data_IF_665824688841
#
_entry.id   IF_665824688841
#
_cell.length_a   1.000
_cell.length_b   1.000
_cell.length_c   1.000
_cell.angle_alpha   90.00
_cell.angle_beta   90.00
_cell.angle_gamma   90.00
#
_symmetry.space_group_name_H-M   'P 1'
#
loop_
_entity.id
_entity.type
_entity.pdbx_description
1 polymer ?
#
# COMPACT_ATOMS: atom_id res chain seq x y z
N UNK A 1 14.00 11.27 1.01
CA UNK A 1 12.88 10.62 -0.07
C UNK A 1 11.33 11.96 0.30
N UNK A 2 11.87 12.05 -0.93
CA UNK A 2 9.99 12.46 -1.05
C UNK A 2 8.98 12.00 -1.83
N UNK A 3 8.11 11.98 -0.83
CA UNK A 3 6.96 10.75 -1.85
C UNK A 3 6.13 11.37 -2.56
N UNK A 4 5.90 11.15 -3.72
CA UNK A 4 5.25 11.82 -4.53
C UNK A 4 3.90 11.31 -4.76
N UNK A 5 3.27 11.73 -3.92
CA UNK A 5 1.43 11.46 -3.64
C UNK A 5 0.33 12.95 -4.61
N UNK A 6 -0.54 11.80 -4.84
CA UNK A 6 -1.79 12.85 -5.35
C UNK A 6 -2.11 13.36 -4.30
N UNK A 7 -2.36 14.76 -4.87
CA UNK A 7 -3.19 16.05 -4.33
C UNK A 7 -4.53 15.73 -4.35
N UNK A 8 -5.47 15.60 -3.23
CA UNK A 8 -6.82 15.53 -2.71
C UNK A 8 -7.63 16.82 -3.02
N UNK A 9 -8.45 17.56 -3.74
CA UNK A 9 -8.97 19.12 -2.96
C UNK A 9 -10.22 18.58 -3.20
N UNK A 10 -10.74 19.41 -1.80
CA UNK A 10 -11.97 18.95 -1.26
C UNK A 10 -12.71 20.21 -1.06
N UNK A 11 -13.85 20.26 -1.20
CA UNK A 11 -15.47 21.23 -1.60
C UNK A 11 -15.99 20.98 -0.13
N UNK A 12 -16.82 22.25 0.21
CA UNK A 12 -17.67 22.29 0.99
C UNK A 12 -19.11 22.04 0.42
N UNK A 13 -20.10 21.74 0.03
CA UNK A 13 -21.67 21.39 -0.97
C UNK A 13 -22.48 22.44 0.14
N UNK A 14 -23.80 23.03 -0.48
CA UNK A 14 -24.83 23.55 0.36
C UNK A 14 -24.84 22.99 1.24
N UNK A 15 -24.93 22.19 1.98
CA UNK A 15 -25.63 21.34 2.97
C UNK A 15 -24.42 21.53 4.20
N UNK A 16 -23.21 21.93 3.87
CA UNK A 16 -21.87 22.44 4.64
C UNK A 16 -20.92 21.26 4.90
N UNK A 17 -20.96 19.55 4.09
CA UNK A 17 -20.36 18.32 3.91
C UNK A 17 -19.46 18.50 3.18
N UNK A 18 -17.97 18.03 3.48
CA UNK A 18 -17.29 18.19 2.98
C UNK A 18 -17.38 17.01 1.60
N UNK A 19 -17.25 17.26 0.57
CA UNK A 19 -16.83 16.15 -0.78
C UNK A 19 -15.41 16.23 -1.33
N UNK A 20 -14.95 15.34 -1.95
CA UNK A 20 -13.75 15.31 -2.85
C UNK A 20 -14.42 16.03 -4.09
N UNK A 21 -13.98 17.18 -4.85
CA UNK A 21 -13.69 17.62 -5.82
C UNK A 21 -12.91 17.42 -6.97
N UNK A 22 -11.26 17.06 -6.62
CA UNK A 22 -10.43 16.70 -7.83
C UNK A 22 -8.91 16.37 -7.22
N UNK A 23 -8.68 15.29 -8.00
CA UNK A 23 -7.07 14.34 -7.82
C UNK A 23 -6.70 15.06 -8.52
N UNK A 24 -5.47 15.57 -8.04
CA UNK A 24 -4.13 16.54 -9.31
C UNK A 24 -3.02 15.18 -8.78
N UNK A 25 -2.33 14.51 -10.14
CA UNK A 25 -1.51 13.89 -9.92
C UNK A 25 -0.42 13.94 -10.95
N UNK A 26 0.75 13.83 -11.30
CA UNK A 26 1.49 13.32 -12.27
C UNK A 26 1.37 12.30 -13.30
N UNK A 27 2.62 12.13 -13.25
CA UNK A 27 2.67 10.29 -13.80
C UNK A 27 2.05 9.36 -13.08
N UNK A 28 2.17 9.29 -11.96
CA UNK A 28 1.88 8.12 -11.32
C UNK A 28 0.87 8.60 -10.12
N UNK A 29 -0.43 7.57 -9.88
CA UNK A 29 -1.56 8.12 -9.12
C UNK A 29 -1.65 7.33 -8.24
N UNK A 30 -1.08 7.98 -6.97
CA UNK A 30 -0.50 6.94 -5.70
C UNK A 30 -1.37 7.83 -4.66
N UNK A 31 -1.82 7.15 -3.85
CA UNK A 31 -2.98 7.03 -3.01
C UNK A 31 -2.50 6.35 -1.89
N UNK A 32 -2.26 7.27 -0.81
CA UNK A 32 -1.95 6.17 0.86
C UNK A 32 -3.13 5.79 1.51
N UNK A 33 -2.88 4.44 1.83
CA UNK A 33 -3.92 3.70 2.53
C UNK A 33 -3.33 3.07 3.58
N UNK A 34 -3.97 2.84 4.98
CA UNK A 34 -3.38 2.12 5.65
C UNK A 34 -3.76 0.23 5.81
N UNK A 35 -3.00 -0.18 6.49
CA UNK A 35 -3.19 -1.66 6.46
C UNK A 35 -4.46 -2.04 6.62
N UNK A 36 -5.14 -1.34 7.88
CA UNK A 36 -6.33 -1.73 8.50
C UNK A 36 -7.54 -1.51 7.15
N UNK A 37 -7.05 -0.67 5.88
CA UNK A 37 -8.13 -0.84 5.02
C UNK A 37 -7.99 -1.89 3.98
N UNK A 38 -6.57 -2.64 4.44
CA UNK A 38 -6.26 -3.53 3.28
C UNK A 38 -7.37 -5.00 3.46
N UNK A 39 -7.78 -5.36 2.42
CA UNK A 39 -8.61 -6.57 2.19
C UNK A 39 -7.63 -7.60 2.59
N UNK A 40 -8.01 -8.50 3.14
CA UNK A 40 -7.41 -9.60 3.82
C UNK A 40 -6.95 -10.28 2.93
N UNK A 41 -7.21 -11.04 1.96
CA UNK A 41 -7.04 -11.34 0.89
C UNK A 41 -5.93 -11.08 -0.03
N UNK A 42 -6.05 -9.90 -0.25
CA UNK A 42 -5.34 -9.04 -1.02
C UNK A 42 -3.76 -8.97 -0.08
N UNK A 43 -3.42 -9.17 1.35
CA UNK A 43 -2.49 -8.76 1.82
C UNK A 43 -1.82 -10.49 2.00
N UNK A 44 -2.84 -11.48 2.21
CA UNK A 44 -2.11 -13.19 2.41
C UNK A 44 -1.72 -13.11 0.98
N UNK A 45 -2.60 -12.79 -0.50
CA UNK A 45 -1.78 -12.83 -1.63
C UNK A 45 -0.58 -12.22 -2.16
N UNK A 46 -0.38 -11.01 -1.50
CA UNK A 46 1.08 -10.78 -1.67
C UNK A 46 2.21 -11.36 -1.09
N UNK A 47 1.92 -11.52 0.60
CA UNK A 47 2.59 -12.17 1.21
C UNK A 47 2.95 -13.79 0.58
N UNK A 48 1.59 -14.64 -0.06
CA UNK A 48 2.43 -15.60 -0.47
C UNK A 48 2.91 -15.88 -2.00
N UNK A 49 2.91 -14.86 -2.68
CA UNK A 49 3.90 -14.33 -3.84
C UNK A 49 5.00 -13.92 -3.45
N UNK A 50 5.68 -13.24 -2.80
CA UNK A 50 6.97 -12.12 -1.96
C UNK A 50 7.94 -13.59 -0.91
N UNK A 51 7.37 -13.20 0.14
CA UNK A 51 7.73 -14.13 1.32
C UNK A 51 6.84 -14.61 1.87
N UNK A 52 6.24 -15.99 1.56
CA UNK A 52 5.49 -16.74 1.87
C UNK A 52 5.69 -16.77 4.04
N UNK A 53 7.08 -16.53 4.22
CA UNK A 53 7.26 -16.72 5.49
C UNK A 53 7.08 -15.64 6.54
N UNK A 54 6.75 -13.98 6.22
CA UNK A 54 6.93 -12.74 6.34
C UNK A 54 6.54 -12.82 7.65
N UNK A 55 5.86 -13.28 8.55
CA UNK A 55 5.40 -13.24 9.85
C UNK A 55 6.09 -14.11 10.72
N UNK A 56 6.66 -15.17 10.00
CA UNK A 56 7.08 -16.00 10.77
C UNK A 56 8.88 -15.72 11.07
N UNK A 57 9.36 -15.36 10.06
CA UNK A 57 10.79 -14.83 9.64
C UNK A 57 11.18 -12.96 10.54
N UNK A 58 12.42 -13.44 10.64
CA UNK A 58 13.04 -11.87 11.39
C UNK A 58 13.43 -11.12 10.00
N UNK A 59 12.39 -11.17 8.95
CA UNK A 59 13.14 -9.83 7.69
C UNK A 59 14.42 -10.34 6.86
N UNK A 60 14.48 -11.96 7.13
CA UNK A 60 14.82 -12.88 6.10
C UNK A 60 14.91 -14.19 6.18
N UNK A 61 14.45 -15.39 4.79
CA UNK A 61 14.06 -16.03 5.18
C UNK A 61 15.68 -16.85 4.75
N UNK A 62 15.87 -17.39 5.63
CA UNK A 62 17.41 -17.91 5.76
C UNK A 62 17.40 -19.58 4.70
N UNK A 63 15.85 -20.11 5.04
CA UNK A 63 15.93 -21.49 4.71
C UNK A 63 15.96 -21.57 2.78
N UNK A 64 14.95 -20.42 2.08
CA UNK A 64 15.28 -19.75 1.09
C UNK A 64 16.43 -19.12 0.72
N UNK A 65 17.40 -18.37 1.23
CA UNK A 65 18.49 -17.83 0.89
C UNK A 65 19.87 -18.92 0.59
N UNK A 66 19.78 -20.15 1.62
CA UNK A 66 20.80 -20.82 1.25
C UNK A 66 19.92 -21.77 0.35
N UNK A 67 18.90 -22.22 0.58
CA UNK A 67 18.77 -22.99 -0.91
C UNK A 67 18.54 -22.50 -2.26
N UNK A 68 18.87 -21.04 -2.21
CA UNK A 68 18.96 -20.44 -3.82
C UNK A 68 20.63 -20.80 -4.33
N UNK A 69 21.73 -20.47 -3.74
CA UNK A 69 22.76 -20.33 -3.07
C UNK A 69 23.90 -21.89 -3.60
N UNK A 70 22.84 -22.66 -3.11
CA UNK A 70 23.55 -24.36 -2.92
C UNK A 70 23.00 -25.19 -4.46
#
# INVERSE_FOLDING_TARGET
MELNMTSIIYVQNSKGDWVEYQRLHGSENRIWAGIDKMPKYLGEAFIAIEDERFYDNRGVDWKRTAGAVA
#
